data_IF_145027167559
#
_entry.id   IF_145027167559
#
_cell.length_a   1.000
_cell.length_b   1.000
_cell.length_c   1.000
_cell.angle_alpha   90.00
_cell.angle_beta   90.00
_cell.angle_gamma   90.00
#
_symmetry.space_group_name_H-M   'P 1'
#
loop_
_entity.id
_entity.type
_entity.pdbx_description
1 polymer ?
#
# COMPACT_ATOMS: atom_id res chain seq x y z
N UNK A 1 -10.95 -0.78 44.17
CA UNK A 1 -10.71 0.48 43.03
C UNK A 1 -9.69 0.04 42.37
N UNK A 2 -10.74 -1.05 41.44
CA UNK A 2 -9.36 -2.18 40.35
C UNK A 2 -8.85 -0.42 39.08
N UNK A 3 -8.03 -1.02 39.04
CA UNK A 3 -7.68 0.56 37.51
C UNK A 3 -7.88 -0.97 36.59
N UNK A 4 -8.86 -0.99 35.58
CA UNK A 4 -9.09 -1.77 34.76
C UNK A 4 -7.72 -1.34 33.47
N UNK A 5 -6.66 -2.11 33.47
CA UNK A 5 -5.41 -1.83 32.41
C UNK A 5 -6.51 -2.09 31.38
N UNK A 6 -6.73 -1.27 30.29
CA UNK A 6 -6.83 -1.40 29.06
C UNK A 6 -6.00 -1.95 28.52
N UNK A 7 -5.74 -3.34 28.07
CA UNK A 7 -4.78 -3.65 27.10
C UNK A 7 -5.47 -3.23 25.12
N UNK A 8 -4.77 -2.05 25.34
CA UNK A 8 -5.00 -1.77 24.18
C UNK A 8 -3.73 -2.79 23.22
N UNK A 9 -3.58 -4.09 22.76
CA UNK A 9 -2.81 -4.34 22.28
C UNK A 9 -3.45 -4.49 20.58
N UNK A 10 -2.85 -3.39 20.01
CA UNK A 10 -3.21 -2.73 18.44
C UNK A 10 -2.26 -3.83 17.89
N UNK A 11 -2.58 -4.88 17.70
CA UNK A 11 -1.49 -6.07 17.11
C UNK A 11 -1.04 -5.36 15.54
N UNK A 12 -1.56 -4.42 15.50
CA UNK A 12 -1.02 -3.67 14.05
C UNK A 12 0.02 -2.09 14.42
N UNK A 13 1.15 -1.70 13.59
CA UNK A 13 1.57 -2.42 12.28
C UNK A 13 1.92 -3.62 12.46
N UNK A 14 2.04 -4.62 11.22
CA UNK A 14 3.23 -5.66 11.61
C UNK A 14 4.36 -5.28 10.06
N UNK A 15 5.10 -5.89 10.70
CA UNK A 15 6.63 -5.60 9.92
C UNK A 15 6.85 -6.98 9.36
N UNK A 16 7.14 -7.10 8.39
CA UNK A 16 7.53 -8.05 7.91
C UNK A 16 9.51 -7.56 7.19
N UNK A 17 10.14 -8.15 8.30
CA UNK A 17 11.87 -8.11 8.25
C UNK A 17 12.44 -8.87 7.93
N UNK A 18 11.76 -10.31 7.22
CA UNK A 18 12.16 -11.26 6.61
C UNK A 18 11.74 -10.88 5.15
N UNK A 19 12.18 -11.42 3.56
CA UNK A 19 12.16 -11.71 3.12
C UNK A 19 10.12 -12.08 2.39
N UNK A 20 9.51 -11.63 1.95
CA UNK A 20 8.49 -11.35 1.75
C UNK A 20 7.46 -12.92 0.58
N UNK A 21 8.56 -12.49 -0.39
CA UNK A 21 8.04 -13.45 -1.59
C UNK A 21 9.49 -14.23 -2.04
N UNK A 22 9.22 -15.25 -2.62
CA UNK A 22 10.44 -16.28 -2.96
C UNK A 22 11.21 -15.32 -4.04
N UNK A 23 12.42 -15.53 -4.15
CA UNK A 23 13.06 -14.34 -5.22
C UNK A 23 12.85 -14.98 -6.50
N UNK A 24 12.12 -16.00 -7.25
CA UNK A 24 11.88 -16.39 -8.67
C UNK A 24 10.83 -15.41 -9.02
N UNK A 25 9.92 -14.83 -7.87
CA UNK A 25 8.19 -14.18 -7.89
C UNK A 25 8.51 -12.91 -7.88
N UNK A 26 9.98 -12.39 -6.99
CA UNK A 26 10.10 -11.32 -6.58
C UNK A 26 10.95 -10.57 -8.05
N UNK A 27 12.01 -10.96 -8.79
CA UNK A 27 12.11 -11.03 -10.07
C UNK A 27 11.63 -11.20 -11.06
N UNK A 28 10.48 -11.54 -11.28
CA UNK A 28 9.09 -11.41 -11.92
C UNK A 28 8.55 -9.85 -11.66
N UNK A 29 8.46 -9.46 -10.42
CA UNK A 29 7.91 -7.81 -10.66
C UNK A 29 8.37 -7.47 -10.95
N UNK A 30 10.39 -7.08 -10.68
CA UNK A 30 11.16 -6.15 -11.62
C UNK A 30 10.99 -6.19 -12.99
N UNK A 31 10.64 -7.57 -13.58
CA UNK A 31 10.47 -7.58 -14.95
C UNK A 31 9.06 -6.82 -15.69
N UNK A 32 8.38 -7.32 -14.90
CA UNK A 32 7.25 -6.46 -15.14
C UNK A 32 7.43 -4.61 -14.79
N UNK A 33 8.35 -4.15 -14.17
CA UNK A 33 8.39 -2.67 -14.00
C UNK A 33 9.15 -2.61 -14.87
N UNK A 34 9.87 -3.07 -15.80
CA UNK A 34 11.17 -2.70 -17.01
C UNK A 34 10.02 -2.83 -17.80
N UNK A 35 9.10 -3.71 -18.07
CA UNK A 35 8.33 -3.67 -19.26
C UNK A 35 7.22 -3.07 -18.93
N UNK A 36 6.66 -2.35 -18.22
CA UNK A 36 5.68 -1.55 -17.89
C UNK A 36 5.49 -0.39 -18.41
N UNK A 37 3.95 -0.27 -18.99
CA UNK A 37 3.86 1.21 -18.65
C UNK A 37 3.20 2.15 -17.40
N UNK A 38 4.65 3.40 -17.47
CA UNK A 38 4.38 3.93 -16.43
C UNK A 38 3.89 5.51 -16.98
N UNK A 39 3.26 6.13 -15.62
CA UNK A 39 2.49 7.28 -16.19
C UNK A 39 2.71 7.70 -14.74
N UNK A 40 2.30 9.37 -14.93
CA UNK A 40 2.17 9.92 -13.53
C UNK A 40 1.46 10.58 -13.22
N UNK A 41 0.56 9.72 -13.01
CA UNK A 41 -1.10 9.44 -12.86
C UNK A 41 -1.79 9.06 -11.10
N UNK A 42 -0.63 8.63 -10.31
CA UNK A 42 -1.29 8.63 -8.79
C UNK A 42 -1.30 10.26 -8.22
N UNK A 43 -2.16 9.93 -7.57
CA UNK A 43 -1.74 10.98 -6.52
C UNK A 43 -2.47 10.36 -4.93
N UNK A 44 -2.07 10.58 -3.73
CA UNK A 44 -2.13 10.62 -2.80
C UNK A 44 -3.41 11.61 -2.08
N UNK A 45 -4.31 12.31 -2.52
CA UNK A 45 -5.10 13.38 -2.27
C UNK A 45 -6.21 13.26 -2.94
N UNK A 46 -7.35 13.05 -2.74
CA UNK A 46 -8.72 12.88 -3.18
C UNK A 46 -9.48 14.07 -3.47
N UNK A 47 -8.94 15.13 -3.24
CA UNK A 47 -9.74 16.85 -3.54
C UNK A 47 -8.85 17.68 -4.19
N UNK A 48 -9.65 18.39 -5.34
CA UNK A 48 -8.77 18.85 -6.47
C UNK A 48 -7.62 19.60 -5.87
N UNK A 49 -7.10 20.27 -4.83
CA UNK A 49 -6.63 21.17 -4.54
C UNK A 49 -4.85 21.38 -4.93
N UNK A 50 -4.57 20.26 -5.05
CA UNK A 50 -2.84 19.70 -4.92
C UNK A 50 -2.61 18.88 -6.12
N UNK A 51 -2.48 19.67 -7.45
CA UNK A 51 -2.42 19.12 -8.39
C UNK A 51 -0.24 18.41 -8.67
N UNK A 52 0.05 19.11 -7.65
CA UNK A 52 1.35 19.12 -7.09
C UNK A 52 1.70 18.13 -6.77
N UNK A 53 1.15 17.09 -6.38
CA UNK A 53 1.94 15.86 -5.75
C UNK A 53 1.50 14.42 -6.29
N UNK A 54 1.87 14.73 -7.46
CA UNK A 54 1.43 13.41 -8.60
C UNK A 54 2.59 12.76 -8.42
N UNK A 55 2.83 11.06 -7.92
CA UNK A 55 3.72 10.00 -8.20
C UNK A 55 3.48 9.37 -9.40
N UNK A 56 4.46 8.42 -9.74
CA UNK A 56 3.85 7.29 -10.63
C UNK A 56 3.20 6.26 -10.34
N UNK A 57 2.91 5.69 -11.28
CA UNK A 57 1.80 4.53 -11.38
C UNK A 57 1.80 3.59 -12.67
N UNK A 58 1.42 2.86 -12.61
CA UNK A 58 1.55 1.68 -13.92
C UNK A 58 0.31 1.47 -14.27
N UNK A 59 0.04 1.65 -15.56
CA UNK A 59 -0.92 1.52 -16.19
C UNK A 59 -1.72 -0.44 -16.05
N UNK A 60 -2.56 -0.92 -15.94
CA UNK A 60 -3.24 -2.36 -16.16
C UNK A 60 -2.31 -3.22 -15.15
N UNK A 61 -2.41 -2.56 -13.51
CA UNK A 61 -1.58 -3.30 -12.75
C UNK A 61 -2.08 -4.59 -12.13
N UNK A 62 -3.81 -5.04 -12.11
CA UNK A 62 -4.33 -5.76 -11.48
C UNK A 62 -4.64 -7.14 -12.53
N UNK A 63 -4.00 -7.08 -13.62
CA UNK A 63 -4.18 -7.99 -14.93
C UNK A 63 -2.50 -8.58 -14.93
N UNK A 64 -1.54 -8.09 -14.15
CA UNK A 64 -0.32 -8.62 -13.79
C UNK A 64 -0.02 -9.98 -13.43
N UNK A 65 -0.08 -11.06 -14.07
CA UNK A 65 0.13 -12.67 -13.39
C UNK A 65 1.35 -12.55 -12.17
N UNK A 66 1.89 -11.97 -12.25
CA UNK A 66 3.44 -11.88 -11.18
C UNK A 66 2.70 -11.06 -10.08
N UNK A 67 2.22 -9.96 -10.22
CA UNK A 67 1.05 -9.40 -9.33
C UNK A 67 0.39 -10.00 -8.49
N UNK A 68 -0.40 -10.95 -8.76
CA UNK A 68 -1.60 -12.02 -8.47
C UNK A 68 -0.75 -12.98 -7.98
N UNK A 69 0.30 -13.82 -8.24
CA UNK A 69 1.01 -14.68 -7.91
C UNK A 69 1.51 -14.09 -6.39
N UNK A 70 2.22 -12.37 -6.30
CA UNK A 70 2.25 -12.21 -5.44
C UNK A 70 1.19 -12.00 -3.99
N UNK A 71 0.34 -11.38 -4.55
CA UNK A 71 -0.93 -11.06 -3.89
C UNK A 71 -1.00 -12.26 -3.05
N UNK A 72 -1.15 -13.51 -3.56
CA UNK A 72 -1.40 -15.25 -3.07
C UNK A 72 -0.73 -15.01 -1.91
N UNK A 73 0.39 -15.07 -2.17
CA UNK A 73 1.57 -15.27 -1.52
C UNK A 73 1.26 -14.67 -0.18
N UNK A 74 1.69 -13.37 -0.62
CA UNK A 74 1.13 -12.37 0.98
C UNK A 74 0.05 -12.57 1.18
N UNK A 75 -1.38 -13.11 0.73
CA UNK A 75 -2.52 -13.53 1.32
C UNK A 75 -2.12 -14.78 2.64
N UNK A 76 -1.79 -15.56 2.52
CA UNK A 76 -1.32 -16.71 2.57
C UNK A 76 -0.22 -15.97 3.97
N UNK A 77 0.72 -15.04 4.32
CA UNK A 77 1.49 -14.63 4.89
C UNK A 77 0.43 -14.25 5.76
N UNK A 78 -0.48 -13.50 5.82
CA UNK A 78 -1.60 -11.70 6.06
C UNK A 78 -2.41 -12.40 7.35
N UNK A 79 -2.91 -13.54 6.41
CA UNK A 79 -4.31 -14.44 7.01
C UNK A 79 -3.70 -15.04 8.53
N UNK A 80 -2.88 -15.31 8.41
CA UNK A 80 -1.82 -16.13 9.77
C UNK A 80 -2.43 -15.03 11.24
N UNK A 81 -1.88 -14.16 10.61
CA UNK A 81 -2.79 -12.61 11.82
C UNK A 81 -3.50 -12.15 12.20
N UNK A 82 -4.54 -12.03 10.51
CA UNK A 82 -5.85 -11.46 10.71
C UNK A 82 -6.55 -12.21 11.16
N UNK A 83 -6.52 -13.98 10.91
CA UNK A 83 -7.68 -14.77 11.23
C UNK A 83 -8.99 -14.78 10.39
N UNK A 84 -9.08 -14.64 10.07
CA UNK A 84 -10.43 -13.69 8.66
C UNK A 84 -9.60 -14.86 7.45
N UNK A 85 -11.00 -14.84 6.52
CA UNK A 85 -10.67 -15.23 5.09
C UNK A 85 -10.70 -13.76 4.03
N UNK A 86 -9.71 -13.48 3.56
CA UNK A 86 -9.41 -12.54 2.59
C UNK A 86 -9.60 -12.64 1.52
N UNK A 87 -10.28 -11.73 0.97
CA UNK A 87 -9.72 -11.17 -1.10
C UNK A 87 -9.46 -10.49 -1.23
N UNK A 88 -8.40 -10.76 -2.30
CA UNK A 88 -8.07 -9.16 -2.84
C UNK A 88 -9.06 -8.73 -3.35
N UNK A 89 -8.92 -7.04 -3.27
CA UNK A 89 -9.64 -6.26 -3.82
C UNK A 89 -9.13 -4.86 -4.27
N UNK A 90 -7.71 -5.48 -4.01
CA UNK A 90 -7.25 -3.86 -4.94
C UNK A 90 -5.69 -3.84 -4.78
N UNK A 91 -5.14 -3.86 -6.03
CA UNK A 91 -2.90 -3.73 -6.35
C UNK A 91 -3.44 -2.47 -7.10
N UNK A 92 -2.40 -1.99 -5.82
CA UNK A 92 -1.76 -0.08 -6.57
C UNK A 92 -0.17 -0.05 -6.61
N UNK A 93 0.38 0.14 -7.77
CA UNK A 93 1.59 0.19 -7.82
C UNK A 93 1.65 1.81 -7.71
N UNK A 94 3.05 2.07 -6.68
CA UNK A 94 3.51 3.21 -7.30
C UNK A 94 5.30 3.39 -7.23
N UNK A 95 5.58 4.71 -7.62
CA UNK A 95 6.74 5.23 -8.15
C UNK A 95 6.55 6.32 -7.80
N UNK A 96 8.20 6.83 -6.77
CA UNK A 96 8.58 7.70 -6.34
C UNK A 96 9.75 8.42 -6.79
N UNK A 97 10.43 9.45 -7.21
CA UNK A 97 11.81 10.32 -7.57
C UNK A 97 11.72 11.65 -6.28
N UNK A 98 13.02 11.95 -6.59
CA UNK A 98 13.06 12.88 -5.52
C UNK A 98 12.18 13.75 -5.52
N UNK A 99 11.72 14.65 -4.48
CA UNK A 99 11.07 16.03 -4.90
C UNK A 99 9.21 15.85 -4.84
N UNK A 100 9.02 14.23 -5.16
CA UNK A 100 7.54 13.92 -5.00
C UNK A 100 7.07 13.79 -3.49
N UNK A 101 6.96 14.26 -2.72
CA UNK A 101 6.31 14.41 -1.91
C UNK A 101 4.28 13.22 -1.73
N UNK A 102 4.62 12.35 -1.13
CA UNK A 102 3.07 12.24 -1.15
C UNK A 102 2.40 12.64 0.63
N UNK A 103 1.10 12.78 0.43
CA UNK A 103 0.62 13.36 1.68
C UNK A 103 0.39 12.29 2.60
N UNK A 104 -0.15 12.12 3.31
CA UNK A 104 -0.93 11.02 4.34
C UNK A 104 -2.66 10.79 3.67
N UNK A 105 -2.75 9.31 3.37
CA UNK A 105 -3.91 9.25 2.98
C UNK A 105 -4.23 7.61 3.44
N UNK A 106 -5.15 7.50 3.32
CA UNK A 106 -6.50 6.76 3.58
C UNK A 106 -6.52 5.63 2.62
N UNK A 107 -6.18 4.36 2.26
CA UNK A 107 -6.92 3.66 1.33
C UNK A 107 -8.13 3.34 1.35
N UNK A 108 -8.79 2.72 2.20
CA UNK A 108 -10.08 2.55 2.38
C UNK A 108 -10.21 3.19 3.67
N UNK A 109 -11.60 3.28 4.33
CA UNK A 109 -11.95 3.84 5.64
C UNK A 109 -12.85 2.55 6.30
N UNK A 110 -13.03 1.89 5.83
CA UNK A 110 -13.36 0.59 6.35
C UNK A 110 -12.20 -0.07 7.43
N UNK A 111 -12.59 -0.51 8.73
CA UNK A 111 -11.87 -1.22 9.42
C UNK A 111 -11.60 -2.86 9.08
N UNK A 112 -12.38 -3.29 8.24
CA UNK A 112 -12.33 -4.46 8.11
C UNK A 112 -11.64 -4.85 6.26
N UNK A 113 -10.83 -3.93 6.14
CA UNK A 113 -9.78 -3.94 5.17
C UNK A 113 -8.74 -3.57 5.50
N UNK A 114 -7.55 -4.48 5.33
CA UNK A 114 -6.11 -4.31 5.07
C UNK A 114 -5.07 -4.14 4.31
N UNK A 115 -4.33 -3.59 4.16
CA UNK A 115 -3.41 -3.26 2.80
C UNK A 115 -1.94 -3.38 3.54
N UNK A 116 -1.47 -4.21 2.30
CA UNK A 116 0.23 -4.83 3.02
C UNK A 116 1.23 -4.24 1.97
N UNK A 117 2.04 -3.25 2.06
CA UNK A 117 2.55 -2.34 1.34
C UNK A 117 3.80 -3.31 0.77
N UNK A 118 4.32 -3.67 -0.48
CA UNK A 118 5.58 -4.51 -0.20
C UNK A 118 7.08 -3.82 -0.97
N UNK A 119 8.04 -3.23 -0.59
CA UNK A 119 8.89 -3.04 -1.40
C UNK A 119 9.53 -3.39 -2.56
N UNK A 120 9.77 -3.06 -3.52
CA UNK A 120 10.05 -3.76 -4.77
C UNK A 120 10.95 -3.80 -5.46
N UNK A 121 12.19 -2.80 -5.05
CA UNK A 121 13.67 -2.31 -5.75
C UNK A 121 14.06 -3.42 -5.48
N UNK A 122 14.79 -4.02 -6.13
CA UNK A 122 15.77 -4.72 -6.69
C UNK A 122 17.00 -4.67 -5.35
N UNK A 123 17.53 -3.23 -5.33
CA UNK A 123 18.69 -2.63 -4.35
C UNK A 123 18.13 -1.38 -3.74
N UNK A 124 18.80 -1.24 -2.73
CA UNK A 124 18.15 0.45 -2.19
C UNK A 124 19.13 0.54 -0.90
N UNK A 125 20.06 1.22 -1.14
CA UNK A 125 20.49 2.12 -0.13
C UNK A 125 19.68 2.88 0.76
N UNK A 126 19.98 2.64 2.50
CA UNK A 126 19.26 3.80 3.47
C UNK A 126 19.31 4.94 3.35
N UNK A 127 20.44 5.59 2.67
CA UNK A 127 21.24 6.54 3.01
C UNK A 127 20.16 7.48 1.88
N UNK A 128 19.41 6.91 0.80
CA UNK A 128 18.79 7.30 0.09
C UNK A 128 17.26 7.71 0.33
N UNK A 129 17.08 7.65 1.62
CA UNK A 129 15.95 7.17 2.27
C UNK A 129 14.63 6.56 1.79
N UNK A 130 13.55 7.08 1.75
CA UNK A 130 12.26 6.58 1.00
C UNK A 130 11.50 5.63 1.90
N UNK A 131 11.40 5.59 3.27
CA UNK A 131 10.80 5.08 4.34
C UNK A 131 9.56 4.82 4.39
N UNK A 132 8.70 4.17 4.76
CA UNK A 132 7.26 3.83 4.66
C UNK A 132 6.91 4.36 6.39
N UNK A 133 6.13 5.04 6.40
CA UNK A 133 5.46 5.98 7.68
C UNK A 133 3.42 5.66 7.37
N UNK A 134 3.59 5.50 8.95
CA UNK A 134 1.98 5.02 9.05
C UNK A 134 1.78 5.35 10.77
N UNK A 135 0.18 5.91 10.59
CA UNK A 135 -0.30 6.54 11.95
C UNK A 135 -1.42 5.57 12.22
N UNK A 136 -1.63 5.03 13.36
CA UNK A 136 -3.01 4.90 14.30
C UNK A 136 -3.85 5.92 14.65
N UNK A 137 -3.64 7.44 14.81
CA UNK A 137 -3.85 8.59 15.01
C UNK A 137 -3.33 8.82 16.37
N UNK A 138 -2.64 8.02 17.06
CA UNK A 138 -1.97 8.18 18.39
C UNK A 138 -0.71 8.58 18.21
N UNK A 139 0.03 7.30 17.53
CA UNK A 139 1.67 7.29 17.41
C UNK A 139 2.12 7.46 15.69
N UNK A 140 3.46 7.64 15.42
CA UNK A 140 3.89 7.30 14.05
C UNK A 140 4.86 6.24 13.67
N UNK A 141 4.70 5.43 12.76
CA UNK A 141 5.34 4.14 12.62
C UNK A 141 6.12 4.14 11.71
N UNK A 142 7.65 4.36 11.98
CA UNK A 142 8.58 4.28 10.66
C UNK A 142 9.44 3.33 10.25
N UNK A 143 9.08 2.83 9.07
CA UNK A 143 9.87 1.49 8.43
C UNK A 143 10.98 1.85 7.23
N UNK A 144 12.02 1.47 7.68
CA UNK A 144 13.07 1.82 6.67
C UNK A 144 12.62 0.83 5.02
N UNK A 145 12.93 1.82 4.00
CA UNK A 145 13.20 1.06 2.92
C UNK A 145 13.73 0.29 2.90
N UNK A 146 13.44 -1.44 2.82
CA UNK A 146 14.40 -2.50 2.86
C UNK A 146 13.89 -3.51 1.30
N UNK A 147 14.51 -4.07 0.24
CA UNK A 147 14.02 -4.61 -0.68
C UNK A 147 13.19 -5.96 -0.18
N UNK A 148 12.07 -6.54 -0.85
CA UNK A 148 11.21 -7.54 -0.54
C UNK A 148 11.00 -7.85 1.06
N UNK A 149 10.80 -6.98 2.05
CA UNK A 149 10.54 -6.50 2.95
C UNK A 149 8.62 -5.67 2.82
N UNK A 150 8.16 -5.82 3.87
CA UNK A 150 7.06 -5.26 3.61
C UNK A 150 6.12 -4.39 5.04
N UNK A 151 4.85 -3.87 4.87
CA UNK A 151 4.13 -3.97 6.49
C UNK A 151 2.67 -3.88 5.96
N UNK A 152 1.97 -4.33 7.33
CA UNK A 152 0.70 -4.81 6.89
C UNK A 152 0.09 -3.98 8.21
N UNK A 153 -0.82 -2.97 7.54
CA UNK A 153 -1.55 -2.04 8.15
C UNK A 153 -3.36 -2.08 7.91
N UNK A 154 -4.06 -1.97 8.78
CA UNK A 154 -5.43 -1.41 8.59
C UNK A 154 -5.32 -0.40 7.46
N UNK A 155 -6.26 -0.82 6.80
CA UNK A 155 -6.12 0.27 5.25
C UNK A 155 -6.63 1.50 5.80
N UNK A 156 -7.67 1.92 6.90
CA UNK A 156 -8.31 3.06 7.54
C UNK A 156 -7.31 3.83 8.37
N UNK A 157 -5.56 3.36 8.70
CA UNK A 157 -4.73 4.30 8.82
C UNK A 157 -4.15 5.12 8.14
N UNK A 158 -4.05 6.32 8.28
CA UNK A 158 -3.11 7.28 8.00
C UNK A 158 -1.89 6.49 7.43
N UNK A 159 -1.20 6.96 6.28
CA UNK A 159 0.00 6.78 5.70
C UNK A 159 0.75 6.95 4.93
N UNK A 160 1.90 6.72 4.30
CA UNK A 160 2.57 7.28 2.91
C UNK A 160 4.00 7.08 3.00
N UNK A 161 4.12 7.00 1.51
CA UNK A 161 5.80 6.45 1.42
C UNK A 161 6.48 8.06 1.69
N UNK A 162 7.80 7.89 1.60
CA UNK A 162 8.65 9.01 1.86
C UNK A 162 9.21 9.11 0.48
N UNK A 163 9.47 10.20 -0.29
CA UNK A 163 10.21 10.22 -1.64
C UNK A 163 11.73 10.18 -1.09
N UNK A 164 12.59 9.33 -2.19
CA UNK A 164 14.23 9.09 -1.92
C UNK A 164 14.73 10.75 -1.93
N UNK A 165 15.66 10.89 -1.51
CA UNK A 165 16.35 12.08 -1.38
C UNK A 165 17.14 12.11 -2.78
N UNK A 166 17.54 13.52 -3.09
CA UNK A 166 18.69 13.92 -4.23
C UNK A 166 19.67 13.12 -4.80
N UNK A 167 20.25 11.92 -3.63
CA UNK A 167 21.60 11.03 -3.02
C UNK A 167 20.86 10.17 -4.52
N UNK A 168 19.94 10.06 -5.28
CA UNK A 168 19.31 8.82 -6.05
C UNK A 168 18.80 9.02 -7.26
N UNK A 169 18.29 9.22 -8.17
CA UNK A 169 17.80 8.78 -9.43
C UNK A 169 16.79 7.76 -9.92
N UNK A 170 17.42 6.42 -8.76
CA UNK A 170 16.28 5.53 -9.11
C UNK A 170 14.86 5.61 -8.92
N UNK A 171 14.11 5.91 -9.58
CA UNK A 171 12.73 5.24 -9.01
C UNK A 171 12.32 4.34 -7.71
N UNK A 172 11.89 4.78 -7.06
CA UNK A 172 11.51 4.38 -5.68
C UNK A 172 10.12 3.77 -5.89
N UNK A 173 9.85 2.20 -5.90
CA UNK A 173 8.86 1.44 -6.24
C UNK A 173 8.11 0.81 -5.21
N UNK A 174 7.15 1.06 -5.31
CA UNK A 174 6.16 -0.15 -4.46
C UNK A 174 4.75 -0.31 -4.98
N UNK A 175 4.45 -1.72 -4.22
CA UNK A 175 2.88 -2.37 -4.56
C UNK A 175 2.14 -2.27 -3.40
N UNK A 176 1.01 -1.52 -3.50
CA UNK A 176 0.17 -1.70 -2.09
C UNK A 176 -0.88 -3.10 -2.45
N UNK A 177 -0.89 -3.95 -1.53
CA UNK A 177 -2.35 -5.33 -1.87
C UNK A 177 -3.02 -5.08 -0.90
N UNK A 178 -4.55 -4.42 -1.16
CA UNK A 178 -5.39 -4.24 -0.43
C UNK A 178 -6.81 -5.75 -0.48
N UNK A 179 -6.58 -5.87 1.16
CA UNK A 179 -7.63 -7.00 1.26
C UNK A 179 -8.45 -7.03 1.81
N UNK A 180 -10.02 -7.66 1.47
CA UNK A 180 -11.30 -7.45 2.63
C UNK A 180 -11.01 -8.75 2.80
N UNK A 181 -11.79 -8.75 4.38
CA UNK A 181 -12.57 -9.99 4.79
C UNK A 181 -13.38 -10.46 3.68
N UNK A 182 -13.78 -11.67 3.63
CA UNK A 182 -14.48 -12.35 2.45
C UNK A 182 -15.99 -12.36 2.38
N UNK A 183 -16.38 -12.06 3.89
CA UNK A 183 -18.14 -11.90 3.75
C UNK A 183 -18.55 -10.52 4.00
N UNK A 184 -17.22 -9.68 3.66
CA UNK A 184 -17.47 -8.06 3.44
C UNK A 184 -17.29 -7.76 2.01
N UNK A 185 -17.13 -8.41 1.07
CA UNK A 185 -16.65 -7.99 -0.26
C UNK A 185 -17.98 -7.58 -0.79
N UNK A 186 -19.15 -8.00 -0.71
CA UNK A 186 -20.16 -7.23 -1.62
C UNK A 186 -20.87 -5.91 -1.02
N UNK A 187 -20.64 -6.05 0.68
CA UNK A 187 -20.67 -4.59 0.78
C UNK A 187 -19.73 -3.40 0.69
N UNK A 188 -18.74 -3.89 0.92
CA UNK A 188 -17.38 -2.89 -0.11
C UNK A 188 -17.68 -2.40 -1.40
N UNK A 189 -18.45 -3.35 -2.46
CA UNK A 189 -18.27 -2.93 -3.59
C UNK A 189 -19.72 -2.14 -3.96
N UNK A 190 -20.46 -2.30 -2.92
CA UNK A 190 -22.06 -1.73 -2.67
C UNK A 190 -21.90 -0.19 -2.43
N UNK A 191 -20.02 -0.04 -1.48
CA UNK A 191 -20.21 1.04 -0.79
C UNK A 191 -19.14 2.36 -1.83
N UNK A 192 -18.59 1.57 -2.83
CA UNK A 192 -17.67 2.11 -3.54
C UNK A 192 -18.29 2.22 -4.87
N UNK A 193 -19.46 1.70 -5.29
CA UNK A 193 -20.17 2.28 -6.60
C UNK A 193 -21.12 3.36 -5.93
N UNK A 194 -21.79 3.41 -4.79
CA UNK A 194 -22.34 4.62 -4.64
C UNK A 194 -21.93 5.99 -4.77
N UNK A 195 -20.19 5.63 -4.20
CA UNK A 195 -19.47 7.26 -4.56
C UNK A 195 -19.55 7.42 -6.09
N UNK A 196 -18.78 6.27 -6.72
CA UNK A 196 -18.90 6.71 -8.03
C UNK A 196 -19.65 7.67 -8.89
N UNK A 197 -21.58 6.91 -8.05
CA UNK A 197 -22.84 7.29 -8.77
C UNK A 197 -23.15 9.02 -8.06
N UNK A 198 -22.48 9.34 -6.71
CA UNK A 198 -22.45 10.50 -6.44
C UNK A 198 -21.52 11.38 -6.95
N UNK A 199 -20.47 10.88 -7.90
CA UNK A 199 -19.42 12.06 -8.01
C UNK A 199 -20.07 12.02 -9.25
N UNK A 200 -20.83 11.39 -10.02
CA UNK A 200 -20.89 11.59 -11.83
C UNK A 200 -22.45 12.67 -11.63
N UNK A 201 -23.13 12.84 -10.44
CA UNK A 201 -23.98 13.87 -10.72
C UNK A 201 -23.52 15.13 -10.54
N UNK A 202 -22.43 15.44 -9.82
CA UNK A 202 -22.00 17.11 -9.68
C UNK A 202 -20.80 17.45 -11.00
N UNK A 203 -21.02 16.43 -11.85
CA UNK A 203 -19.93 16.76 -13.05
C UNK A 203 -21.16 17.34 -14.40
N UNK A 204 -22.58 17.59 -14.25
CA UNK A 204 -23.54 17.80 -15.06
C UNK A 204 -23.63 19.80 -14.80
#
# INVERSE_FOLDING_TARGET
MGILLKQSMTEFPIHYDSEVLPLPCFFGIDDEFYHGEWALCNSSYSRGDYKDNLSWGMRWEHDKQQFLEAATIIKMKIQKHIKKDLRLCKIHVNGQTFGQIATFHKDFIQDWVWTFVLFTNMEWNQEWGGEFVCSDGNDYYHYPYVPNRGVLIPSNWEHRGASPNSSTDILRTTIGFSYVQADKLDELINSLTSISKTKSKFLL
#
